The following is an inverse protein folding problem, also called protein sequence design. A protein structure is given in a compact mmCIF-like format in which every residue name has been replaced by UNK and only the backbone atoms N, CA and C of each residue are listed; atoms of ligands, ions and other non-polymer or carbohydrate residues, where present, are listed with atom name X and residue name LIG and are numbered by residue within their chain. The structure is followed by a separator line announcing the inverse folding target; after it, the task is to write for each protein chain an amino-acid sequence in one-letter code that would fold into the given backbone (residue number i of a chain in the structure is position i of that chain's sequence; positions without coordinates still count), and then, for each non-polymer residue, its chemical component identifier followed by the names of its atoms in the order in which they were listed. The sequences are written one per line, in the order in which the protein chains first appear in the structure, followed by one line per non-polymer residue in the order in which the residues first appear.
data_IF_886425012035
#
_entry.id   IF_886425012035
#
_cell.length_a   1.000
_cell.length_b   1.000
_cell.length_c   1.000
_cell.angle_alpha   90.00
_cell.angle_beta   90.00
_cell.angle_gamma   90.00
#
_symmetry.space_group_name_H-M   'P 1'
#
loop_
_entity.id
_entity.type
_entity.pdbx_description
1 polymer ?
#
# COMPACT_ATOMS: atom_id res chain seq x y z
N UNK A 1 -10.88 2.67 5.19
CA UNK A 1 -10.24 1.99 6.43
C UNK A 1 -10.81 0.68 6.25
N UNK A 2 -11.96 0.02 5.97
CA UNK A 2 -12.54 -1.32 5.83
C UNK A 2 -12.41 -2.29 4.87
N UNK A 3 -12.26 -1.41 3.37
CA UNK A 3 -11.77 -2.55 2.01
C UNK A 3 -9.98 -1.98 2.01
N UNK A 4 -9.39 -1.78 2.80
CA UNK A 4 -7.66 -2.11 2.83
C UNK A 4 -7.55 -3.04 3.70
N UNK A 5 -8.39 -3.46 4.84
CA UNK A 5 -8.10 -4.45 5.78
C UNK A 5 -8.73 -5.54 4.96
N UNK A 6 -9.32 -5.75 4.07
CA UNK A 6 -10.77 -6.74 3.49
C UNK A 6 -9.61 -7.30 2.38
N UNK A 7 -9.24 -6.10 1.70
CA UNK A 7 -7.73 -6.57 0.33
C UNK A 7 -6.86 -7.10 0.86
N UNK A 8 -5.82 -5.99 1.20
CA UNK A 8 -4.92 -6.29 1.56
C UNK A 8 -4.47 -6.74 3.39
N UNK A 9 -6.07 -8.42 3.79
CA UNK A 9 -5.95 -8.74 4.98
C UNK A 9 -4.07 -9.03 5.68
N UNK A 10 -3.09 -9.41 5.01
CA UNK A 10 -2.03 -9.50 5.67
C UNK A 10 -1.24 -8.16 5.58
N UNK A 11 -1.20 -7.65 5.34
CA UNK A 11 -0.94 -6.11 5.92
C UNK A 11 -1.39 -5.50 6.49
N UNK A 12 -0.62 -5.79 8.34
CA UNK A 12 -0.92 -4.97 9.27
C UNK A 12 0.13 -4.10 9.62
N UNK A 13 -0.30 -3.58 10.59
CA UNK A 13 0.92 -2.29 10.88
C UNK A 13 1.72 -3.21 12.10
N UNK A 14 1.22 -4.33 12.45
CA UNK A 14 1.99 -5.13 13.94
C UNK A 14 2.48 -6.28 13.81
N UNK A 15 2.27 -6.41 12.43
CA UNK A 15 3.04 -7.41 11.47
C UNK A 15 4.29 -8.23 11.44
N UNK A 16 4.57 -8.50 12.23
CA UNK A 16 6.19 -9.18 12.24
C UNK A 16 6.76 -9.42 11.18
N UNK A 17 5.86 -9.94 9.96
CA UNK A 17 6.64 -10.39 8.46
C UNK A 17 5.91 -9.45 7.67
N UNK A 18 6.85 -9.10 6.50
CA UNK A 18 6.41 -8.50 5.34
C UNK A 18 5.53 -9.71 4.23
N UNK A 19 4.39 -9.79 3.84
CA UNK A 19 4.02 -10.83 3.29
C UNK A 19 5.12 -10.79 1.84
N UNK A 20 4.65 -11.86 1.11
CA UNK A 20 5.31 -12.17 -0.07
C UNK A 20 5.26 -11.65 -0.94
N UNK A 21 5.96 -11.05 -2.07
CA UNK A 21 6.22 -10.44 -3.11
C UNK A 21 4.62 -10.06 -4.06
N UNK A 22 4.64 -11.89 -4.32
CA UNK A 22 3.66 -12.14 -4.87
C UNK A 22 2.31 -11.71 -4.47
N UNK A 23 1.70 -11.81 -3.11
CA UNK A 23 0.78 -11.55 -2.39
C UNK A 23 -0.05 -10.17 -3.13
N UNK A 24 0.97 -8.87 -3.79
CA UNK A 24 0.33 -8.38 -4.17
C UNK A 24 0.13 -8.22 -5.93
N UNK A 25 0.42 -9.11 -6.40
CA UNK A 25 -0.34 -9.46 -7.59
C UNK A 25 -1.45 -9.79 -8.11
N UNK A 26 -1.84 -9.79 -6.67
CA UNK A 26 -3.24 -10.77 -6.70
C UNK A 26 -4.81 -9.74 -6.06
N UNK A 27 -4.03 -8.96 -5.94
CA UNK A 27 -5.14 -7.84 -5.49
C UNK A 27 -4.91 -6.13 -6.01
N UNK A 28 -5.52 -5.47 -5.86
CA UNK A 28 -5.63 -4.13 -6.66
C UNK A 28 -7.10 -3.50 -6.20
N UNK A 29 -6.88 -2.42 -5.50
CA UNK A 29 -8.14 -1.23 -4.98
C UNK A 29 -8.16 -0.64 -6.15
N UNK A 30 -9.35 -0.55 -7.11
CA UNK A 30 -9.82 0.46 -7.94
C UNK A 30 -10.15 2.27 -7.92
N UNK A 31 -9.75 2.51 -8.31
CA UNK A 31 -10.79 4.26 -7.57
C UNK A 31 -10.66 5.15 -8.91
N UNK A 32 -11.85 6.14 -9.15
CA UNK A 32 -12.19 6.84 -10.02
C UNK A 32 -11.19 7.85 -10.56
N UNK A 33 -10.40 8.66 -9.21
CA UNK A 33 -9.92 9.83 -9.89
C UNK A 33 -8.31 9.49 -8.81
N UNK A 34 -6.76 10.34 -9.52
CA UNK A 34 -6.00 9.63 -9.42
C UNK A 34 -5.58 10.39 -7.95
N UNK A 35 -6.27 11.12 -7.34
CA UNK A 35 -6.02 11.90 -6.10
C UNK A 35 -6.59 11.06 -4.88
N UNK A 36 -7.77 9.85 -5.57
CA UNK A 36 -8.13 9.11 -4.54
C UNK A 36 -6.99 7.83 -4.73
N UNK A 37 -6.50 7.53 -5.69
CA UNK A 37 -5.91 6.37 -5.90
C UNK A 37 -4.66 6.96 -5.11
N UNK A 38 -3.51 8.44 -4.56
CA UNK A 38 -2.65 8.99 -4.19
C UNK A 38 -2.93 8.11 -2.75
N UNK A 39 -4.02 8.79 -2.27
CA UNK A 39 -4.52 8.46 -0.60
C UNK A 39 -4.60 6.74 -0.24
N UNK A 40 -5.42 5.97 -1.39
CA UNK A 40 -5.03 4.78 -1.17
C UNK A 40 -3.74 3.82 -0.92
N UNK A 41 -2.75 4.83 -1.83
CA UNK A 41 -1.41 3.94 -1.71
C UNK A 41 -0.48 4.73 -0.51
N UNK A 42 -0.90 5.57 0.02
CA UNK A 42 -0.36 5.90 0.92
C UNK A 42 -1.21 5.38 2.15
N UNK A 43 -2.30 4.93 2.24
CA UNK A 43 -2.96 4.74 3.38
C UNK A 43 -2.35 2.60 3.12
N UNK A 44 -2.29 2.36 2.83
CA UNK A 44 -1.83 1.55 2.22
C UNK A 44 -0.50 0.94 2.75
N UNK A 45 0.61 1.93 2.04
CA UNK A 45 2.00 2.07 2.54
C UNK A 45 2.01 1.97 3.97
N UNK A 46 1.28 3.35 4.70
CA UNK A 46 1.78 3.41 6.01
C UNK A 46 1.15 2.13 6.95
N UNK A 47 0.72 1.41 6.38
CA UNK A 47 0.65 -0.43 7.35
C UNK A 47 1.55 -0.62 7.29
N UNK A 48 2.86 -0.99 6.13
CA UNK A 48 3.77 -2.09 6.04
C UNK A 48 4.64 -1.87 7.05
N UNK A 49 5.11 -2.97 7.64
CA UNK A 49 6.18 -3.29 8.71
C UNK A 49 7.49 -2.61 7.77
N UNK A 50 8.03 -1.82 8.64
CA UNK A 50 9.54 -1.52 7.67
C UNK A 50 9.80 -0.18 7.78
N UNK A 51 10.83 0.18 7.35
CA UNK A 51 11.47 1.42 6.77
C UNK A 51 10.71 2.36 5.11
N UNK A 52 10.83 3.23 5.20
CA UNK A 52 10.09 3.80 4.29
C UNK A 52 11.06 4.92 3.36
N UNK A 53 11.11 4.74 2.12
CA UNK A 53 12.37 5.39 1.37
C UNK A 53 11.63 5.86 0.22
N UNK A 54 11.95 7.45 0.21
CA UNK A 54 11.22 8.42 -0.27
C UNK A 54 12.42 8.75 -1.62
N UNK A 55 11.90 8.51 -3.16
CA UNK A 55 12.47 8.48 -4.01
C UNK A 55 12.21 9.77 -4.57
N UNK A 56 13.40 11.01 -5.17
CA UNK A 56 12.58 12.13 -6.40
C UNK A 56 12.75 12.23 -7.37
N UNK A 57 12.03 12.83 -8.10
CA UNK A 57 11.96 12.54 -10.14
C UNK A 57 13.70 13.49 -9.97
N UNK A 58 13.75 12.95 -11.35
CA UNK A 58 15.24 13.72 -11.71
C UNK A 58 14.60 14.91 -12.79
N UNK A 59 13.24 14.91 -12.91
CA UNK A 59 12.70 15.95 -13.78
C UNK A 59 13.21 17.65 -13.20
N UNK A 60 14.87 18.57 -14.43
CA UNK A 60 14.32 19.63 -14.06
C UNK A 60 13.85 20.73 -14.25
#
# INVERSE_FOLDING_TARGET
DSLICHVYSQVQPDAQFAPPAEYFLDCAILAPRNADVSTTNVDVLSRFPGEEYIFFSQDK
#
